data_IF_778959229007
#
_entry.id   IF_778959229007
#
_cell.length_a   1.000
_cell.length_b   1.000
_cell.length_c   1.000
_cell.angle_alpha   90.00
_cell.angle_beta   90.00
_cell.angle_gamma   90.00
#
_symmetry.space_group_name_H-M   'P 1'
#
loop_
_entity.id
_entity.type
_entity.pdbx_description
1 polymer ?
#
# COMPACT_ATOMS: atom_id res chain seq x y z
N UNK A 1 -4.72 20.82 0.33
CA UNK A 1 -5.90 20.07 0.79
C UNK A 1 -4.61 19.07 1.63
N UNK A 2 -5.21 18.54 2.80
CA UNK A 2 -4.19 17.92 3.93
C UNK A 2 -5.13 16.76 3.55
N UNK A 3 -4.20 15.36 3.37
CA UNK A 3 -4.87 14.33 4.15
C UNK A 3 -3.87 13.28 4.75
N UNK A 4 -4.46 12.96 6.24
CA UNK A 4 -4.15 12.05 6.46
C UNK A 4 -4.00 10.36 6.09
N UNK A 5 -3.25 9.75 6.15
CA UNK A 5 -3.28 8.25 5.22
C UNK A 5 -2.77 6.95 6.35
N UNK A 6 -3.21 5.74 6.24
CA UNK A 6 -3.65 4.98 7.16
C UNK A 6 -3.08 3.74 6.55
N UNK A 7 -1.92 2.92 6.07
CA UNK A 7 -1.84 1.31 6.14
C UNK A 7 -1.30 0.79 7.24
N UNK A 8 -2.28 -0.85 7.38
CA UNK A 8 -2.33 -1.85 8.40
C UNK A 8 -2.22 -3.16 7.55
N UNK A 9 -2.41 -2.83 6.31
CA UNK A 9 -2.37 -4.04 4.93
C UNK A 9 -1.45 -5.19 5.12
N UNK A 10 -0.25 -4.92 5.44
CA UNK A 10 0.86 -5.95 5.49
C UNK A 10 0.95 -6.01 7.22
N UNK A 11 2.50 -6.42 7.02
CA UNK A 11 3.58 -6.49 8.49
C UNK A 11 3.38 -5.45 8.78
N UNK A 12 3.99 -4.26 7.92
CA UNK A 12 4.29 -2.97 7.95
C UNK A 12 2.94 -2.15 8.37
N UNK A 13 3.18 -1.56 9.18
CA UNK A 13 2.22 -0.40 9.72
C UNK A 13 2.54 1.54 9.21
N UNK A 14 2.06 1.62 8.41
CA UNK A 14 2.45 3.04 8.10
C UNK A 14 1.46 4.27 8.41
N UNK A 15 1.57 5.42 9.05
CA UNK A 15 0.38 6.44 9.13
C UNK A 15 1.66 7.50 8.21
N UNK A 16 0.65 8.77 7.61
CA UNK A 16 1.31 9.56 6.51
C UNK A 16 0.50 11.23 7.08
N UNK A 17 1.12 11.87 7.20
CA UNK A 17 0.23 13.32 6.28
C UNK A 17 0.69 14.05 5.50
N UNK A 18 -0.05 14.48 4.07
CA UNK A 18 0.17 14.50 3.00
C UNK A 18 -0.25 16.28 2.95
N UNK A 19 0.14 16.93 2.31
CA UNK A 19 -0.50 18.38 2.86
C UNK A 19 0.54 19.34 0.85
N UNK A 20 -0.87 19.38 0.10
CA UNK A 20 -0.36 19.63 -1.54
C UNK A 20 0.73 19.19 -2.29
N UNK A 21 0.54 17.87 -2.16
CA UNK A 21 1.24 16.59 -3.24
C UNK A 21 2.59 16.86 -2.04
N UNK A 22 2.85 17.62 -0.96
CA UNK A 22 4.06 17.54 -0.03
C UNK A 22 3.88 16.38 1.31
N UNK A 23 4.83 15.74 1.47
CA UNK A 23 4.64 14.75 2.60
C UNK A 23 5.28 15.37 3.98
N UNK A 24 4.17 15.99 4.61
CA UNK A 24 4.65 16.33 5.52
C UNK A 24 5.63 15.79 7.07
N UNK A 25 4.74 14.40 7.41
CA UNK A 25 5.23 13.40 7.83
C UNK A 25 4.64 12.26 7.85
N UNK A 26 5.77 11.30 8.03
CA UNK A 26 5.14 9.62 7.77
C UNK A 26 6.09 8.64 8.82
N UNK A 27 5.34 7.90 9.67
CA UNK A 27 5.37 7.52 10.91
C UNK A 27 5.57 6.17 10.19
N UNK A 28 6.40 5.04 10.11
CA UNK A 28 6.65 3.15 9.27
C UNK A 28 7.20 2.56 10.50
N UNK A 29 6.22 1.81 10.63
CA UNK A 29 6.84 0.68 11.71
C UNK A 29 7.21 -0.94 11.25
N UNK A 30 8.02 -1.62 11.00
CA UNK A 30 7.99 -2.97 10.44
C UNK A 30 8.40 -3.94 12.08
N UNK A 31 7.82 -3.90 12.72
CA UNK A 31 7.57 -4.51 13.90
C UNK A 31 6.83 -5.72 14.32
N UNK A 32 7.16 -6.54 15.01
CA UNK A 32 6.12 -7.38 15.41
C UNK A 32 5.22 -7.35 16.54
N UNK A 33 4.61 -6.26 16.54
CA UNK A 33 3.60 -5.57 17.05
C UNK A 33 2.54 -5.38 16.20
N UNK A 34 0.44 -5.90 17.30
CA UNK A 34 -0.38 -5.80 16.14
C UNK A 34 -0.86 -4.18 16.26
N UNK A 35 -1.04 -4.09 15.06
CA UNK A 35 -1.44 -2.87 14.47
C UNK A 35 -2.26 -1.83 14.93
N UNK A 36 -3.21 -2.33 16.14
CA UNK A 36 -3.82 -1.84 16.79
C UNK A 36 -3.40 -1.18 18.27
N UNK A 37 -1.85 -1.52 18.55
CA UNK A 37 -1.20 -0.93 19.60
C UNK A 37 -0.19 0.05 18.67
N UNK A 38 -0.30 0.09 18.02
CA UNK A 38 0.90 0.62 16.88
C UNK A 38 0.08 2.30 16.13
N UNK A 39 -0.85 2.05 15.40
CA UNK A 39 -1.36 3.02 14.51
C UNK A 39 -1.81 4.40 15.15
N UNK A 40 -2.49 4.46 16.10
CA UNK A 40 -3.09 5.49 16.79
C UNK A 40 -1.33 5.91 17.79
N UNK A 41 -0.84 5.36 18.49
CA UNK A 41 0.24 6.10 18.91
C UNK A 41 1.11 6.40 17.80
N UNK A 42 1.45 5.94 16.31
CA UNK A 42 2.09 6.38 15.39
C UNK A 42 1.47 8.00 15.00
N UNK A 43 0.33 7.90 14.84
CA UNK A 43 -0.26 9.28 14.49
C UNK A 43 -0.13 10.26 16.15
N UNK A 44 -0.26 9.99 16.77
CA UNK A 44 -0.25 10.67 18.17
C UNK A 44 1.47 11.41 18.19
N UNK A 45 2.33 10.34 17.65
CA UNK A 45 3.86 11.39 17.70
C UNK A 45 3.40 12.18 16.74
N UNK A 46 3.13 11.64 15.14
CA UNK A 46 3.05 12.52 14.48
C UNK A 46 2.55 14.50 14.24
N UNK A 47 1.31 14.03 15.03
CA UNK A 47 0.69 15.24 15.48
C UNK A 47 1.63 15.94 16.80
N UNK A 48 2.35 15.68 17.80
CA UNK A 48 3.02 15.83 18.71
C UNK A 48 3.73 16.75 17.94
N UNK A 49 4.73 16.15 16.78
CA UNK A 49 5.89 16.21 15.88
C UNK A 49 5.93 17.39 15.47
N UNK A 50 4.91 17.66 14.19
CA UNK A 50 4.57 18.48 13.81
C UNK A 50 3.35 19.52 13.74
N UNK A 51 2.91 19.79 15.29
CA UNK A 51 1.98 20.75 15.64
C UNK A 51 0.58 20.64 15.01
N UNK A 52 0.26 19.44 14.74
CA UNK A 52 -0.63 19.33 13.41
C UNK A 52 -2.04 19.30 13.89
N UNK A 53 -3.15 20.18 14.22
CA UNK A 53 -4.76 20.32 14.50
C UNK A 53 -5.12 19.05 13.78
N UNK A 54 -5.85 18.55 14.39
CA UNK A 54 -6.32 17.08 13.23
C UNK A 54 -7.59 17.82 12.56
N UNK A 55 -8.13 18.79 13.08
CA UNK A 55 -9.47 19.55 12.52
C UNK A 55 -9.30 20.24 10.90
N UNK A 56 -7.93 20.14 10.69
CA UNK A 56 -7.19 20.94 9.41
C UNK A 56 -7.20 19.69 9.00
N UNK A 57 -7.33 18.41 9.03
CA UNK A 57 -7.41 17.70 8.06
C UNK A 57 -8.44 17.66 6.76
N UNK A 58 -8.48 17.17 5.80
CA UNK A 58 -9.83 17.44 4.82
C UNK A 58 -10.04 16.58 4.49
N UNK A 59 -9.39 15.02 4.26
CA UNK A 59 -10.14 13.43 4.13
C UNK A 59 -8.79 12.38 5.02
N UNK A 60 -9.83 11.25 4.80
CA UNK A 60 -8.51 9.95 5.59
C UNK A 60 -8.76 9.24 4.19
N UNK A 61 -7.16 9.09 4.15
CA UNK A 61 -7.08 7.70 3.36
C UNK A 61 -6.97 6.76 4.06
N UNK A 62 -7.31 5.53 3.78
CA UNK A 62 -6.95 4.06 4.37
C UNK A 62 -6.90 3.09 3.12
N UNK A 63 -5.84 2.08 3.36
CA UNK A 63 -6.00 0.97 2.16
C UNK A 63 -6.89 -0.24 2.74
N UNK A 64 -7.77 -0.16 1.56
CA UNK A 64 -8.43 -0.95 1.33
C UNK A 64 -8.76 -2.31 1.03
N UNK A 65 -7.66 -2.89 0.95
CA UNK A 65 -7.10 -3.88 0.55
C UNK A 65 -6.87 -4.45 -0.84
N UNK A 66 -6.30 -5.46 -1.39
CA UNK A 66 -5.96 -6.67 -0.67
C UNK A 66 -5.22 -6.58 0.61
N UNK A 67 -5.19 -7.72 1.63
CA UNK A 67 -4.16 -7.82 2.45
C UNK A 67 -4.54 -8.56 3.55
N UNK A 68 -3.38 -8.37 5.06
CA UNK A 68 -4.03 -9.02 5.98
C UNK A 68 -5.12 -8.89 6.20
N UNK A 69 -6.29 -9.57 6.71
CA UNK A 69 -7.61 -9.86 6.62
C UNK A 69 -7.84 -8.75 8.57
N UNK A 70 -6.62 -9.14 9.93
CA UNK A 70 -7.03 -7.77 10.67
C UNK A 70 -6.68 -7.03 10.77
N UNK A 71 -5.20 -6.84 10.12
CA UNK A 71 -4.87 -5.64 9.63
C UNK A 71 -6.10 -4.76 8.84
N UNK A 72 -6.19 -4.82 8.15
CA UNK A 72 -7.20 -4.21 7.30
C UNK A 72 -8.29 -3.83 7.92
N UNK A 73 -8.95 -4.63 8.76
CA UNK A 73 -10.38 -4.02 9.41
C UNK A 73 -9.64 -3.46 11.32
N UNK A 74 -8.70 -3.30 11.40
CA UNK A 74 -8.11 -2.53 12.58
C UNK A 74 -7.63 -1.28 11.52
N UNK A 75 -7.18 -0.90 10.58
CA UNK A 75 -7.14 0.58 9.81
C UNK A 75 -8.47 1.09 9.45
N UNK A 76 -9.35 -0.02 9.01
CA UNK A 76 -11.16 0.37 8.70
C UNK A 76 -11.50 0.78 9.91
N UNK A 77 -11.69 0.25 11.14
CA UNK A 77 -12.21 0.60 12.08
C UNK A 77 -11.76 2.13 12.50
N UNK A 78 -9.98 1.94 12.75
CA UNK A 78 -9.47 3.41 12.73
C UNK A 78 -9.73 4.74 12.63
N UNK A 79 -9.93 4.18 11.06
CA UNK A 79 -10.32 5.72 9.99
C UNK A 79 -11.85 6.03 10.16
N UNK A 80 -12.47 4.92 10.10
CA UNK A 80 -14.08 5.16 10.91
C UNK A 80 -14.01 5.97 12.09
N UNK A 81 -13.29 5.59 12.55
CA UNK A 81 -13.61 5.96 14.31
C UNK A 81 -12.85 7.75 14.02
N UNK A 82 -11.80 7.76 13.67
CA UNK A 82 -11.29 9.67 13.39
C UNK A 82 -12.37 10.05 12.68
N UNK A 83 -12.28 9.77 11.19
CA UNK A 83 -13.70 10.27 10.31
C UNK A 83 -15.19 10.65 10.71
N UNK A 84 -15.64 9.91 12.21
CA UNK A 84 -16.44 10.34 12.86
C UNK A 84 -16.42 11.11 13.55
N UNK A 85 -15.42 11.11 13.75
CA UNK A 85 -14.68 12.18 15.32
C UNK A 85 -14.46 13.76 14.85
N UNK A 86 -13.85 13.94 13.31
CA UNK A 86 -13.13 15.20 13.26
C UNK A 86 -14.22 15.17 12.17
N UNK A 87 -15.39 14.45 11.94
CA UNK A 87 -16.58 14.60 10.86
C UNK A 87 -15.67 14.97 8.98
N UNK A 88 -14.86 14.28 9.20
CA UNK A 88 -14.29 13.69 7.07
C UNK A 88 -14.62 12.73 6.94
N UNK A 89 -14.34 12.85 5.55
CA UNK A 89 -15.03 12.17 4.62
C UNK A 89 -13.66 10.91 4.45
N UNK A 90 -14.22 9.55 4.36
CA UNK A 90 -12.93 8.39 4.22
C UNK A 90 -12.44 8.13 2.75
N UNK A 91 -11.34 7.94 2.29
CA UNK A 91 -11.03 7.78 0.91
C UNK A 91 -10.71 5.99 1.00
N UNK A 92 -11.05 4.77 0.08
CA UNK A 92 -10.45 3.56 0.04
C UNK A 92 -9.39 3.36 -0.87
N UNK A 93 -7.74 3.12 -0.64
CA UNK A 93 -6.86 3.23 -1.68
C UNK A 93 -6.80 1.51 -1.55
N UNK A 94 -6.65 1.13 -2.97
CA UNK A 94 -6.36 0.20 -3.53
C UNK A 94 -4.57 -0.18 -2.81
N UNK A 95 -4.87 -0.99 -2.06
CA UNK A 95 -3.56 -1.77 -1.74
C UNK A 95 -2.07 -2.06 -2.46
N UNK A 96 -2.66 -2.78 -3.15
CA UNK A 96 -1.78 -3.38 -4.49
C UNK A 96 -1.03 -1.82 -5.30
N UNK A 97 -2.06 -0.92 -6.01
CA UNK A 97 -1.52 0.21 -6.35
C UNK A 97 -0.92 1.10 -5.30
N UNK A 98 -1.56 1.19 -4.25
CA UNK A 98 -0.56 1.87 -3.32
C UNK A 98 1.30 1.80 -3.39
N UNK A 99 0.93 0.23 -3.37
CA UNK A 99 3.00 -0.23 -3.19
C UNK A 99 3.24 0.37 -4.62
N UNK A 100 2.89 0.08 -5.51
CA UNK A 100 3.26 -0.01 -6.77
C UNK A 100 3.53 1.96 -7.00
N UNK A 101 3.06 2.85 -6.21
CA UNK A 101 3.46 4.33 -6.21
C UNK A 101 5.05 4.13 -5.50
N UNK A 102 5.41 3.12 -4.89
CA UNK A 102 6.22 3.18 -4.68
C UNK A 102 7.93 3.44 -5.35
N UNK A 103 7.10 2.88 -6.58
CA UNK A 103 8.33 3.32 -7.58
C UNK A 103 7.40 4.52 -9.02
N UNK A 104 7.23 5.48 -8.25
CA UNK A 104 6.72 6.57 -8.82
C UNK A 104 7.95 6.77 -10.07
N UNK A 105 7.81 7.43 -11.33
CA UNK A 105 8.74 6.98 -12.52
C UNK A 105 9.66 6.50 -12.67
N UNK A 106 9.45 5.26 -12.14
CA UNK A 106 9.99 3.98 -12.68
C UNK A 106 10.06 3.53 -14.14
N UNK A 107 11.12 3.38 -14.78
CA UNK A 107 10.99 3.04 -16.17
C UNK A 107 10.09 1.27 -16.16
N UNK A 108 9.44 0.80 -17.25
CA UNK A 108 9.12 -0.83 -17.32
C UNK A 108 8.12 -1.26 -16.61
N UNK A 109 7.94 -2.25 -16.53
CA UNK A 109 6.37 -3.13 -15.73
C UNK A 109 6.45 -3.19 -14.13
N UNK A 110 5.62 -2.33 -13.38
CA UNK A 110 5.81 -2.70 -11.93
C UNK A 110 4.74 -3.70 -11.68
N UNK A 111 5.14 -4.53 -10.79
CA UNK A 111 4.63 -5.58 -10.02
C UNK A 111 4.78 -6.16 -8.88
N UNK A 112 4.18 -5.64 -8.32
CA UNK A 112 3.66 -5.68 -6.77
C UNK A 112 3.43 -7.54 -6.43
N UNK A 113 4.51 -7.66 -5.51
CA UNK A 113 3.58 -9.25 -4.78
C UNK A 113 3.74 -9.59 -3.75
N UNK A 114 2.47 -9.38 -2.95
CA UNK A 114 2.09 -9.49 -1.69
C UNK A 114 1.91 -10.74 -1.73
N UNK A 115 2.28 -11.72 -0.63
CA UNK A 115 1.81 -13.23 -0.28
C UNK A 115 0.49 -13.42 0.64
N UNK A 116 -0.49 -14.15 -0.16
CA UNK A 116 -1.64 -14.27 -0.18
C UNK A 116 -1.78 -15.39 0.17
N UNK A 117 -0.60 -16.22 0.68
CA UNK A 117 -0.67 -17.56 1.46
C UNK A 117 -0.89 -18.40 0.39
N UNK A 118 -0.52 -20.43 0.52
CA UNK A 118 -0.88 -21.14 0.01
C UNK A 118 -0.51 -20.51 -1.97
N UNK A 119 0.76 -20.70 -2.11
CA UNK A 119 1.17 -20.40 -3.07
C UNK A 119 0.72 -19.18 -4.14
N UNK A 120 -0.32 -18.42 -3.74
CA UNK A 120 -1.16 -16.96 -4.48
C UNK A 120 -0.30 -16.05 -3.81
N UNK A 121 -0.52 -14.81 -4.82
CA UNK A 121 -0.44 -13.47 -4.38
C UNK A 121 -1.36 -12.54 -5.01
N UNK A 122 -1.09 -11.24 -4.17
CA UNK A 122 -1.97 -10.41 -4.70
C UNK A 122 -1.59 -9.21 -5.24
N UNK A 123 -1.32 -9.23 -6.84
CA UNK A 123 -0.32 -8.53 -7.56
C UNK A 123 -1.39 -7.79 -8.50
N UNK A 124 -0.79 -7.26 -9.74
CA UNK A 124 -1.66 -6.65 -10.52
C UNK A 124 0.43 -6.15 -11.50
N UNK A 125 -0.34 -5.50 -12.66
CA UNK A 125 1.06 -5.17 -13.49
C UNK A 125 0.33 -3.30 -13.84
N UNK A 126 1.34 -2.37 -13.62
CA UNK A 126 1.56 -1.06 -13.44
C UNK A 126 2.28 -0.70 -14.37
N UNK A 127 2.27 0.66 -14.90
CA UNK A 127 3.65 1.21 -14.97
C UNK A 127 2.99 2.64 -15.42
N UNK A 128 4.18 3.35 -15.34
CA UNK A 128 3.77 5.10 -15.16
C UNK A 128 4.51 5.66 -16.69
N UNK A 129 3.60 6.21 -16.89
CA UNK A 129 3.65 7.24 -18.26
C UNK A 129 3.56 8.83 -18.21
N UNK A 130 5.27 9.29 -17.74
CA UNK A 130 5.17 10.71 -17.42
C UNK A 130 4.47 10.44 -15.57
N UNK A 131 3.41 11.26 -15.43
CA UNK A 131 3.15 11.28 -14.26
C UNK A 131 2.08 10.48 -13.38
N UNK A 132 1.50 9.55 -14.52
CA UNK A 132 0.09 8.84 -14.56
C UNK A 132 0.79 7.60 -14.60
N UNK A 133 0.33 6.91 -13.69
CA UNK A 133 0.07 5.49 -13.53
C UNK A 133 -1.02 4.64 -14.26
N UNK A 134 -0.31 4.02 -14.99
CA UNK A 134 -1.35 2.89 -15.91
C UNK A 134 -1.72 1.49 -15.36
N UNK A 135 -2.72 1.21 -15.17
CA UNK A 135 -3.07 0.08 -14.91
C UNK A 135 -3.32 -0.70 -15.87
N UNK A 136 -2.05 -1.54 -16.13
CA UNK A 136 -2.23 -3.15 -17.37
C UNK A 136 -3.41 -4.15 -17.11
N UNK A 137 -3.00 -4.60 -15.54
CA UNK A 137 -4.07 -5.62 -15.05
C UNK A 137 -3.91 -4.79 -13.67
N UNK A 138 -5.47 -5.02 -13.43
CA UNK A 138 -6.01 -4.49 -12.27
C UNK A 138 -5.35 -5.58 -11.16
N UNK A 139 -5.36 -5.29 -9.47
CA UNK A 139 -5.38 -5.85 -8.71
C UNK A 139 -5.87 -7.34 -8.68
N UNK A 140 -6.05 -8.14 -8.37
CA UNK A 140 -6.00 -9.68 -8.51
C UNK A 140 -5.07 -10.45 -7.40
N UNK A 141 -5.89 -11.96 -7.03
CA UNK A 141 -5.13 -12.66 -6.31
C UNK A 141 -5.57 -14.13 -7.26
N UNK A 142 -4.14 -14.22 -7.51
CA UNK A 142 -3.48 -15.52 -8.33
C UNK A 142 -2.54 -16.11 -8.34
N UNK A 143 -2.56 -17.64 -8.41
CA UNK A 143 -1.21 -18.11 -8.25
C UNK A 143 -0.09 -17.48 -9.39
N UNK A 144 0.98 -17.70 -8.16
CA UNK A 144 2.59 -16.85 -8.73
C UNK A 144 2.80 -16.99 -9.99
N UNK A 145 2.70 -18.26 -10.59
CA UNK A 145 2.59 -19.03 -12.32
C UNK A 145 2.35 -18.00 -12.49
N UNK A 146 0.66 -17.82 -12.80
CA UNK A 146 -0.49 -16.82 -13.80
C UNK A 146 0.53 -15.62 -13.69
N UNK A 147 0.72 -14.74 -13.04
CA UNK A 147 1.43 -13.76 -12.71
C UNK A 147 2.76 -14.01 -13.50
N UNK A 148 3.30 -14.58 -13.59
CA UNK A 148 4.39 -15.09 -14.06
C UNK A 148 4.77 -14.97 -15.69
N UNK A 149 3.82 -16.19 -16.28
CA UNK A 149 3.01 -16.36 -17.27
C UNK A 149 2.72 -14.59 -18.37
N UNK A 150 1.95 -14.03 -17.50
CA UNK A 150 1.46 -12.85 -18.22
C UNK A 150 2.69 -11.75 -18.26
N UNK A 151 3.33 -11.90 -17.46
CA UNK A 151 4.63 -10.99 -17.52
C UNK A 151 5.64 -11.01 -18.67
N UNK A 152 5.72 -12.62 -18.88
CA UNK A 152 6.74 -13.49 -19.97
C UNK A 152 6.20 -12.41 -21.65
N UNK A 153 4.40 -12.53 -21.64
CA UNK A 153 4.42 -12.56 -22.67
C UNK A 153 4.46 -11.10 -23.12
N UNK A 154 4.35 -10.33 -21.97
CA UNK A 154 4.44 -8.78 -22.31
C UNK A 154 6.38 -8.25 -22.77
N UNK A 155 7.19 -9.45 -22.25
CA UNK A 155 8.86 -8.88 -22.91
C UNK A 155 8.92 -8.04 -22.60
N UNK A 156 8.71 -7.35 -21.66
CA UNK A 156 9.30 -6.37 -20.52
C UNK A 156 10.39 -6.64 -19.48
N UNK A 157 11.27 -5.32 -19.39
CA UNK A 157 11.68 -4.99 -17.69
C UNK A 157 10.14 -5.12 -17.00
N UNK A 158 10.90 -5.78 -15.84
CA UNK A 158 9.74 -5.85 -14.82
C UNK A 158 10.47 -5.64 -13.34
N UNK A 159 9.89 -4.47 -12.23
CA UNK A 159 10.11 -4.54 -11.58
C UNK A 159 9.35 -4.74 -10.38
N UNK A 160 9.92 -5.82 -9.49
CA UNK A 160 9.60 -6.30 -8.53
C UNK A 160 9.68 -5.62 -7.16
N UNK A 161 8.16 -5.89 -6.04
CA UNK A 161 8.14 -5.04 -4.99
C UNK A 161 6.68 -6.25 -3.60
N UNK A 162 7.39 -5.88 -2.68
CA UNK A 162 6.27 -6.21 -1.59
C UNK A 162 7.05 -7.58 -0.65
N UNK A 163 6.35 -8.11 0.16
CA UNK A 163 6.72 -8.91 1.04
C UNK A 163 6.72 -10.57 0.54
N UNK A 164 6.01 -10.06 -0.78
CA UNK A 164 6.21 -11.83 -1.50
C UNK A 164 7.20 -12.22 -2.11
N UNK A 165 7.98 -10.46 -2.57
CA UNK A 165 9.20 -11.06 -3.77
C UNK A 165 10.06 -12.11 -2.81
N UNK A 166 11.02 -11.73 -1.45
CA UNK A 166 11.57 -13.05 -1.06
C UNK A 166 11.32 -14.11 -1.07
N UNK A 167 9.64 -14.68 -0.95
CA UNK A 167 9.12 -15.90 -0.74
C UNK A 167 9.33 -16.82 -2.40
N UNK A 168 8.83 -15.83 -3.22
CA UNK A 168 8.75 -16.32 -4.46
C UNK A 168 10.04 -15.85 -5.65
N UNK A 169 10.67 -15.56 -5.01
CA UNK A 169 12.05 -15.03 -5.88
C UNK A 169 12.44 -15.82 -6.80
N UNK A 170 12.52 -17.42 -6.49
CA UNK A 170 12.63 -18.63 -7.53
C UNK A 170 12.41 -18.68 -8.31
N UNK A 171 10.70 -18.79 -7.87
CA UNK A 171 9.77 -19.07 -9.25
C UNK A 171 9.48 -17.58 -10.02
N UNK A 172 10.22 -16.48 -9.82
CA UNK A 172 10.00 -15.61 -10.39
C UNK A 172 10.78 -15.30 -11.64
N UNK A 173 12.40 -15.74 -11.17
CA UNK A 173 13.15 -15.67 -11.80
C UNK A 173 13.42 -16.86 -12.98
N UNK A 174 12.89 -18.28 -12.46
CA UNK A 174 12.88 -19.17 -13.94
C UNK A 174 11.47 -19.48 -14.35
N UNK A 175 10.78 -18.35 -14.18
CA UNK A 175 9.31 -18.04 -14.93
C UNK A 175 9.62 -16.91 -15.63
N UNK A 176 10.53 -16.33 -15.52
CA UNK A 176 11.43 -14.74 -16.76
C UNK A 176 12.29 -15.23 -17.22
N UNK A 177 12.97 -16.74 -17.25
CA UNK A 177 13.75 -16.90 -18.26
C UNK A 177 13.90 -17.59 -19.20
#
# INVERSE_FOLDING_TARGET
MRVLALDSSGIVASVAVVEDDILVAEYTVNYKKTHSQTLLPMLDEIVKMTELDLKTIDAIAVAKGPGSFTGLRIGSATAKGLGLALDKPLVGIPTVEALAYNLYDVNGLICPIMDARRNQVYTGIYEFRGNTMEVLEPQMAVDIEVIAEKLCERQRDVIFLGDGVPVFKDKLCNGLM
#
